data_IF_798718702886
#
_entry.id   IF_798718702886
#
_cell.length_a   1.000
_cell.length_b   1.000
_cell.length_c   1.000
_cell.angle_alpha   90.00
_cell.angle_beta   90.00
_cell.angle_gamma   90.00
#
_symmetry.space_group_name_H-M   'P 1'
#
loop_
_entity.id
_entity.type
_entity.pdbx_description
1 polymer ?
#
# COMPACT_ATOMS: atom_id res chain seq x y z
N UNK A 1 -17.17 18.35 -0.44
CA UNK A 1 -17.63 16.93 -0.62
C UNK A 1 -17.79 16.61 0.35
N UNK A 2 -17.94 16.14 1.43
CA UNK A 2 -18.07 15.18 2.63
C UNK A 2 -17.28 13.99 2.67
N UNK A 3 -15.39 14.61 3.12
CA UNK A 3 -14.93 13.60 2.71
C UNK A 3 -15.48 12.18 4.42
N UNK A 4 -16.69 11.09 4.23
CA UNK A 4 -16.72 10.67 4.94
C UNK A 4 -15.77 10.10 6.40
N UNK A 5 -16.19 10.12 7.52
CA UNK A 5 -15.01 10.37 8.37
C UNK A 5 -14.45 8.79 8.50
N UNK A 6 -13.46 8.41 8.46
CA UNK A 6 -12.67 7.45 8.36
C UNK A 6 -13.29 6.09 9.38
N UNK A 7 -13.66 5.23 8.97
CA UNK A 7 -14.31 4.29 9.95
C UNK A 7 -13.01 3.46 10.23
N UNK A 8 -13.33 3.38 12.30
CA UNK A 8 -12.26 3.28 13.25
C UNK A 8 -12.15 1.77 13.18
N UNK A 9 -11.60 0.58 12.64
CA UNK A 9 -10.99 -0.41 12.97
C UNK A 9 -10.50 -1.48 14.10
N UNK A 10 -10.96 -1.17 15.38
CA UNK A 10 -9.92 -1.39 16.59
C UNK A 10 -9.93 -2.83 16.33
N UNK A 11 -10.91 -3.44 16.58
CA UNK A 11 -10.27 -5.17 16.42
C UNK A 11 -9.71 -5.82 15.67
N UNK A 12 -9.79 -5.26 14.63
CA UNK A 12 -9.09 -5.52 13.25
C UNK A 12 -7.64 -4.94 13.81
N UNK A 13 -7.63 -3.81 14.23
CA UNK A 13 -6.27 -3.06 14.11
C UNK A 13 -5.21 -3.92 15.69
N UNK A 14 -6.26 -4.52 16.57
CA UNK A 14 -5.55 -4.92 17.57
C UNK A 14 -5.41 -6.57 17.13
N UNK A 15 -5.36 -7.08 16.02
CA UNK A 15 -5.36 -8.27 15.80
C UNK A 15 -4.31 -8.06 14.93
N UNK A 16 -4.62 -7.38 13.83
CA UNK A 16 -3.32 -6.99 12.55
C UNK A 16 -2.36 -7.73 12.98
N UNK A 17 -1.07 -7.20 13.51
CA UNK A 17 -0.16 -7.46 13.84
C UNK A 17 0.29 -8.73 14.48
N UNK A 18 -0.55 -9.14 15.03
CA UNK A 18 -0.67 -10.57 15.70
C UNK A 18 -0.98 -11.72 14.46
N UNK A 19 -1.48 -11.11 13.33
CA UNK A 19 -2.21 -12.47 12.76
C UNK A 19 -1.45 -12.16 11.34
N UNK A 20 -0.90 -11.24 10.99
CA UNK A 20 -0.23 -10.59 9.85
C UNK A 20 1.43 -10.42 9.88
N UNK A 21 1.88 -10.56 11.56
CA UNK A 21 3.21 -10.29 11.78
C UNK A 21 4.44 -11.71 11.38
N UNK A 22 3.80 -12.60 11.30
CA UNK A 22 5.13 -14.07 11.40
C UNK A 22 4.72 -14.14 9.63
N UNK A 23 3.82 -14.02 9.06
CA UNK A 23 3.34 -14.08 7.81
C UNK A 23 4.50 -13.06 7.02
N UNK A 24 3.87 -12.10 7.68
CA UNK A 24 4.79 -10.73 7.03
C UNK A 24 5.42 -10.96 6.89
N UNK A 25 6.69 -11.46 7.57
CA UNK A 25 8.27 -10.84 7.82
C UNK A 25 8.61 -11.88 7.15
N UNK A 26 7.94 -13.64 7.13
CA UNK A 26 8.58 -15.17 6.27
C UNK A 26 8.20 -15.11 5.18
N UNK A 27 7.38 -13.52 4.81
CA UNK A 27 6.78 -14.07 3.06
C UNK A 27 6.72 -12.75 2.35
N UNK A 28 6.89 -11.53 2.93
CA UNK A 28 6.92 -10.43 2.20
C UNK A 28 7.99 -9.35 2.50
N UNK A 29 8.86 -10.34 3.89
CA UNK A 29 10.04 -8.99 4.38
C UNK A 29 11.06 -8.45 3.08
N UNK A 30 11.34 -9.97 2.68
CA UNK A 30 12.45 -10.06 1.61
C UNK A 30 11.48 -8.86 0.74
N UNK A 31 10.46 -9.00 0.15
CA UNK A 31 9.72 -8.37 -1.03
C UNK A 31 10.14 -6.77 -0.28
N UNK A 32 9.80 -6.37 0.32
CA UNK A 32 10.28 -5.08 1.10
C UNK A 32 10.89 -4.31 0.88
N UNK A 33 12.14 -5.50 1.94
CA UNK A 33 14.00 -4.68 1.88
C UNK A 33 14.14 -4.60 0.52
N UNK A 34 13.49 -5.44 -0.66
CA UNK A 34 13.98 -5.24 -1.90
C UNK A 34 13.47 -4.13 -2.52
N UNK A 35 11.94 -3.95 -2.56
CA UNK A 35 11.59 -2.81 -2.69
C UNK A 35 12.22 -1.31 -2.38
N UNK A 36 12.39 -1.19 -0.60
CA UNK A 36 12.08 -0.07 -0.24
C UNK A 36 13.60 0.37 0.40
N UNK A 37 14.51 -0.48 0.63
CA UNK A 37 15.95 0.03 1.27
C UNK A 37 16.68 0.89 0.30
N UNK A 38 16.58 0.67 -0.79
CA UNK A 38 16.95 1.74 -1.93
C UNK A 38 16.39 3.15 -1.81
N UNK A 39 15.73 3.21 -1.54
CA UNK A 39 14.42 4.50 -1.92
C UNK A 39 15.55 4.99 -1.33
N UNK A 40 15.62 6.32 -1.66
CA UNK A 40 16.42 7.42 -1.04
C UNK A 40 15.18 9.12 -1.34
N UNK A 41 15.49 10.02 -0.43
CA UNK A 41 15.08 11.41 -0.83
C UNK A 41 13.41 11.13 0.33
N UNK A 42 12.48 12.09 -0.17
CA UNK A 42 11.28 12.13 0.69
C UNK A 42 10.68 11.05 -0.13
N UNK A 43 10.05 10.41 1.09
CA UNK A 43 9.06 9.02 0.89
C UNK A 43 8.07 9.57 1.41
N UNK A 44 6.64 8.96 0.66
CA UNK A 44 5.21 8.89 1.16
C UNK A 44 4.75 7.41 0.92
N UNK A 45 4.55 6.99 2.51
CA UNK A 45 4.28 5.62 2.67
C UNK A 45 2.56 5.96 2.87
N UNK A 46 1.74 5.26 1.73
CA UNK A 46 0.13 5.48 1.87
C UNK A 46 -0.50 4.30 2.10
N UNK A 47 -1.41 4.44 3.20
CA UNK A 47 -1.67 2.98 4.06
C UNK A 47 -0.55 2.59 4.72
N UNK A 48 -0.20 3.05 5.75
CA UNK A 48 1.14 2.68 6.41
C UNK A 48 0.41 2.01 7.09
N UNK A 49 -1.05 2.02 7.36
CA UNK A 49 -1.34 0.58 8.73
C UNK A 49 -0.64 1.13 9.78
N UNK A 50 0.11 -0.40 10.70
CA UNK A 50 0.58 -0.17 11.43
C UNK A 50 2.01 -0.12 11.41
N UNK A 51 2.83 0.84 10.57
CA UNK A 51 4.18 0.96 9.82
C UNK A 51 4.81 -0.52 9.40
N UNK A 52 4.49 -1.44 8.69
CA UNK A 52 4.92 -2.21 8.54
C UNK A 52 6.17 -2.23 7.39
N UNK A 53 6.31 -0.60 6.68
CA UNK A 53 7.45 -0.36 5.30
C UNK A 53 8.69 -0.25 6.27
N UNK A 54 7.97 0.64 7.67
CA UNK A 54 9.14 1.57 8.37
C UNK A 54 10.67 0.77 8.42
N UNK A 55 10.64 -0.70 8.91
CA UNK A 55 11.83 -1.17 9.21
C UNK A 55 12.97 -0.80 7.91
N UNK A 56 12.68 -1.20 6.57
CA UNK A 56 12.99 -1.01 5.22
C UNK A 56 13.62 0.23 4.68
N UNK A 57 12.87 1.47 5.07
CA UNK A 57 12.95 2.53 4.86
C UNK A 57 14.21 3.90 5.31
N UNK A 58 15.20 2.96 5.79
CA UNK A 58 16.68 3.32 6.64
C UNK A 58 17.51 4.23 5.53
N UNK A 59 17.40 4.40 4.30
CA UNK A 59 17.88 4.95 3.03
C UNK A 59 17.09 6.58 2.77
N UNK A 60 15.76 6.40 3.34
CA UNK A 60 15.53 7.83 3.31
C UNK A 60 15.92 8.60 3.46
N UNK A 61 15.73 10.33 3.20
CA UNK A 61 15.90 10.96 4.32
C UNK A 61 14.92 11.69 5.01
N UNK A 62 13.50 11.52 4.81
CA UNK A 62 12.09 11.38 5.58
C UNK A 62 11.35 10.78 4.81
N UNK A 63 9.90 10.61 6.00
CA UNK A 63 9.20 9.75 5.70
C UNK A 63 7.61 10.46 6.40
N UNK A 64 6.85 10.13 4.75
CA UNK A 64 5.40 11.00 5.54
C UNK A 64 4.72 9.37 5.31
N UNK A 65 4.17 8.99 6.25
CA UNK A 65 2.95 8.02 6.35
C UNK A 65 1.96 8.20 6.55
N UNK A 66 0.60 8.12 5.68
CA UNK A 66 -0.30 8.33 5.50
C UNK A 66 -1.37 6.96 6.34
N UNK A 67 -2.00 7.48 6.93
CA UNK A 67 -2.79 6.45 7.31
C UNK A 67 -4.98 6.73 7.92
N UNK A 68 -5.56 6.31 6.91
CA UNK A 68 -6.78 7.09 7.78
C UNK A 68 -7.38 6.41 8.41
N UNK A 69 -7.15 5.42 9.27
CA UNK A 69 -8.17 4.41 10.42
C UNK A 69 -6.86 4.93 11.42
N UNK A 70 -7.87 5.72 12.16
CA UNK A 70 -6.94 6.18 13.63
C UNK A 70 -6.76 4.82 14.87
N UNK A 71 -7.04 3.59 14.66
CA UNK A 71 -6.40 2.72 15.47
C UNK A 71 -5.19 1.96 14.93
N UNK A 72 -4.91 1.91 13.64
CA UNK A 72 -3.89 1.89 12.94
C UNK A 72 -2.93 2.84 13.12
N UNK A 73 -3.40 3.93 12.57
CA UNK A 73 -2.50 5.12 13.01
C UNK A 73 -2.02 5.27 14.44
N UNK A 74 -2.90 5.04 16.03
CA UNK A 74 -2.20 4.99 17.24
C UNK A 74 -1.05 3.87 17.21
N UNK A 75 -1.32 2.86 16.67
CA UNK A 75 0.00 1.88 16.41
C UNK A 75 0.94 2.35 15.41
N UNK A 76 0.88 2.71 14.62
CA UNK A 76 2.04 3.24 13.91
C UNK A 76 2.71 4.57 15.14
N UNK A 77 2.06 5.70 15.52
CA UNK A 77 2.43 6.67 16.24
C UNK A 77 3.65 6.26 17.63
N UNK A 78 3.32 4.94 18.44
CA UNK A 78 4.21 4.04 18.98
C UNK A 78 5.70 3.84 18.22
N UNK A 79 5.31 3.37 17.17
CA UNK A 79 6.58 2.85 16.27
C UNK A 79 7.20 4.11 15.90
N UNK A 80 6.52 4.90 15.44
CA UNK A 80 7.67 6.12 15.07
C UNK A 80 8.47 6.85 16.31
N UNK A 81 8.17 7.06 17.30
CA UNK A 81 8.91 7.07 18.20
C UNK A 81 10.32 6.36 18.50
N UNK A 82 10.69 5.65 18.10
CA UNK A 82 11.64 4.71 17.78
C UNK A 82 12.42 4.58 16.44
N UNK A 83 11.67 5.84 15.38
CA UNK A 83 11.94 5.27 13.98
C UNK A 83 13.81 6.15 13.60
N UNK A 84 14.46 5.54 12.72
CA UNK A 84 15.77 5.84 13.23
C UNK A 84 16.29 7.24 11.79
N UNK A 85 14.62 7.91 11.65
CA UNK A 85 14.59 8.74 10.28
C UNK A 85 13.78 9.60 10.92
N UNK A 86 13.86 10.97 10.33
CA UNK A 86 12.16 11.66 10.51
C UNK A 86 11.17 11.42 9.97
N UNK A 87 10.26 11.31 10.93
CA UNK A 87 8.67 10.21 10.06
C UNK A 87 7.79 11.19 10.83
N UNK A 88 6.50 11.46 9.83
CA UNK A 88 5.75 12.57 10.04
C UNK A 88 4.32 11.32 9.84
N UNK A 89 3.32 11.65 10.76
CA UNK A 89 2.19 10.65 11.09
C UNK A 89 0.93 11.27 9.96
N UNK A 90 0.34 11.48 9.12
CA UNK A 90 -0.93 12.01 8.76
C UNK A 90 -2.13 11.14 8.82
N UNK A 91 -3.38 11.39 9.03
CA UNK A 91 -4.91 10.94 8.42
C UNK A 91 -5.51 11.07 7.30
N UNK A 92 -4.26 11.15 6.26
CA UNK A 92 -4.77 11.51 5.12
C UNK A 92 -5.24 10.07 3.91
N UNK A 93 -6.61 10.31 3.54
CA UNK A 93 -6.88 8.93 2.57
C UNK A 93 -5.97 9.16 1.16
N UNK A 94 -5.82 7.84 1.12
CA UNK A 94 -4.80 7.76 -0.24
C UNK A 94 -5.52 8.54 -1.62
N UNK A 95 -6.90 8.51 -1.49
CA UNK A 95 -7.68 9.69 -2.65
C UNK A 95 -7.56 10.96 -2.23
N UNK A 96 -7.22 11.52 -1.14
CA UNK A 96 -7.14 13.01 -0.54
C UNK A 96 -5.95 13.31 -0.29
N UNK A 97 -5.00 13.21 -0.77
CA UNK A 97 -3.93 13.43 -0.08
C UNK A 97 -3.64 15.20 0.51
N UNK A 98 -3.20 15.62 1.31
CA UNK A 98 -2.91 17.31 1.54
C UNK A 98 -2.02 16.85 1.66
N UNK A 99 -0.77 16.48 0.76
CA UNK A 99 0.73 16.40 0.61
C UNK A 99 0.56 17.50 -0.40
N UNK A 100 1.74 18.40 -0.88
CA UNK A 100 1.93 19.40 -1.87
C UNK A 100 2.28 18.73 -3.37
N UNK A 101 2.21 18.92 -4.00
CA UNK A 101 2.56 18.89 -5.85
C UNK A 101 4.24 18.69 -5.57
N UNK A 102 4.92 17.61 -6.20
CA UNK A 102 6.19 17.33 -6.72
C UNK A 102 7.16 17.37 -5.56
N UNK A 103 6.41 16.69 -4.23
CA UNK A 103 7.11 16.68 -2.59
C UNK A 103 7.76 15.43 -2.16
N UNK A 104 7.69 14.59 -3.20
CA UNK A 104 8.12 12.95 -2.76
C UNK A 104 8.69 12.46 -3.90
N UNK A 105 10.12 11.78 -3.68
CA UNK A 105 10.82 11.36 -4.16
C UNK A 105 10.40 9.70 -4.83
N UNK A 106 9.68 9.29 -3.69
CA UNK A 106 9.13 8.30 -3.87
C UNK A 106 8.04 7.98 -3.42
N UNK A 107 6.33 7.38 -4.02
CA UNK A 107 5.27 6.83 -3.43
C UNK A 107 5.23 5.43 -2.96
N UNK A 108 4.94 5.05 -1.96
CA UNK A 108 4.91 3.30 -1.74
C UNK A 108 3.46 2.63 -1.40
N UNK A 109 2.83 1.98 -2.19
CA UNK A 109 1.22 1.21 -2.31
C UNK A 109 2.10 -0.28 -1.43
N UNK A 110 1.86 -0.56 -0.16
CA UNK A 110 2.26 -1.87 0.00
C UNK A 110 0.80 -2.37 0.83
N UNK A 111 -0.22 -3.55 -0.35
CA UNK A 111 -1.75 -3.74 0.47
C UNK A 111 -2.35 -2.67 0.27
N UNK A 112 -2.43 -1.59 0.14
CA UNK A 112 -3.38 -0.84 -0.09
C UNK A 112 -4.47 -0.55 -1.09
N UNK A 113 -4.28 -0.72 -2.19
CA UNK A 113 -4.82 -0.22 -3.63
C UNK A 113 -5.89 -0.99 -3.63
N UNK A 114 -5.69 -2.77 -2.82
CA UNK A 114 -6.87 -3.52 -2.97
C UNK A 114 -8.29 -2.80 -1.69
N UNK A 115 -7.51 -2.13 -0.89
CA UNK A 115 -8.42 -1.53 0.16
C UNK A 115 -9.58 -0.41 -0.23
N UNK A 116 -8.23 0.68 -1.24
CA UNK A 116 -9.01 2.30 -1.16
C UNK A 116 -10.03 2.04 -1.71
N UNK A 117 -11.12 3.26 -1.82
CA UNK A 117 -12.17 2.72 -2.20
C UNK A 117 -12.39 3.58 -3.93
N UNK A 118 -11.37 4.01 -4.61
CA UNK A 118 -10.77 4.10 -5.55
C UNK A 118 -9.49 4.11 -6.15
N UNK A 119 -9.22 3.62 -6.73
CA UNK A 119 -7.66 3.27 -6.88
C UNK A 119 -7.44 3.98 -7.62
N UNK A 120 -8.44 4.99 -8.72
CA UNK A 120 -7.61 5.46 -10.05
C UNK A 120 -7.05 6.88 -9.33
N UNK A 121 -8.25 7.57 -8.18
CA UNK A 121 -8.54 8.56 -7.86
C UNK A 121 -7.23 8.40 -6.48
N UNK A 122 -7.03 7.68 -5.85
CA UNK A 122 -5.52 7.28 -5.33
C UNK A 122 -4.16 6.77 -6.09
N UNK A 123 -4.05 6.33 -6.77
CA UNK A 123 -2.58 6.61 -8.36
C UNK A 123 -2.75 8.28 -8.65
N UNK A 124 -3.88 8.92 -8.85
CA UNK A 124 -3.90 10.44 -9.27
C UNK A 124 -3.10 10.84 -8.32
N UNK A 125 -3.80 10.67 -7.44
CA UNK A 125 -3.09 11.67 -6.00
C UNK A 125 -1.47 11.48 -5.96
N UNK A 126 -1.58 10.18 -6.50
CA UNK A 126 0.00 9.65 -6.19
C UNK A 126 1.02 10.21 -7.06
N UNK A 127 0.81 10.56 -8.59
CA UNK A 127 1.17 11.02 -9.20
C UNK A 127 1.31 12.13 -8.96
N UNK A 128 0.48 12.86 -9.17
CA UNK A 128 0.24 14.29 -8.29
C UNK A 128 1.82 15.07 -7.49
N UNK A 129 1.71 14.09 -6.36
CA UNK A 129 2.80 14.10 -5.24
C UNK A 129 3.88 13.98 -5.53
N UNK A 130 4.29 13.16 -6.64
CA UNK A 130 5.64 12.48 -7.12
C UNK A 130 6.45 13.77 -7.82
N UNK A 131 7.71 13.97 -7.44
CA UNK A 131 9.12 14.89 -7.98
C UNK A 131 8.89 14.46 -9.58
N UNK A 132 9.10 15.21 -10.91
CA UNK A 132 9.96 14.48 -11.90
C UNK A 132 10.75 13.70 -11.39
N UNK A 133 10.72 12.63 -12.59
CA UNK A 133 11.49 10.97 -11.80
C UNK A 133 11.58 10.30 -10.68
N UNK A 134 10.67 11.18 -9.96
CA UNK A 134 10.19 9.86 -8.73
C UNK A 134 9.55 8.78 -9.29
N UNK A 135 9.32 7.59 -8.16
CA UNK A 135 8.97 6.49 -8.78
C UNK A 135 7.90 5.86 -7.73
N UNK A 136 6.51 5.36 -8.41
CA UNK A 136 5.54 4.35 -7.45
C UNK A 136 6.26 2.57 -7.15
N UNK A 137 6.15 2.58 -5.62
CA UNK A 137 6.54 1.48 -5.53
C UNK A 137 4.70 0.69 -5.06
N UNK A 138 4.70 -0.70 -5.71
CA UNK A 138 3.70 -0.99 -5.19
C UNK A 138 4.07 -2.66 -4.92
N UNK A 139 3.04 -3.16 -3.93
CA UNK A 139 3.27 -4.39 -3.66
C UNK A 139 1.96 -4.75 -3.37
N UNK A 140 1.34 -5.37 -3.94
CA UNK A 140 -0.31 -5.83 -4.08
C UNK A 140 -0.66 -7.10 -4.11
N UNK A 141 -1.83 -8.02 -3.29
CA UNK A 141 -2.52 -8.75 -4.24
C UNK A 141 -3.37 -8.57 -5.20
N UNK A 142 -3.18 -9.23 -5.99
CA UNK A 142 -4.15 -8.64 -7.56
C UNK A 142 -4.90 -9.69 -8.43
N UNK A 143 -6.13 -9.64 -9.08
CA UNK A 143 -6.61 -10.33 -9.71
C UNK A 143 -5.67 -11.34 -10.44
N UNK A 144 -6.12 -12.77 -10.02
CA UNK A 144 -5.55 -13.80 -10.94
C UNK A 144 -5.97 -14.12 -12.08
N UNK A 145 -6.20 -15.23 -13.03
CA UNK A 145 -6.58 -15.96 -14.23
C UNK A 145 -7.35 -16.79 -14.11
N UNK A 146 -8.50 -17.20 -15.18
CA UNK A 146 -9.30 -18.35 -15.31
C UNK A 146 -9.89 -18.51 -13.74
N UNK A 147 -9.88 -19.70 -13.64
CA UNK A 147 -10.46 -20.02 -12.00
C UNK A 147 -10.63 -19.71 -11.00
N UNK A 148 -9.18 -19.12 -10.61
CA UNK A 148 -9.03 -18.63 -9.79
C UNK A 148 -9.99 -16.84 -9.65
N UNK A 149 -9.86 -16.19 -11.09
CA UNK A 149 -10.43 -15.07 -11.09
C UNK A 149 -11.94 -15.17 -10.84
N UNK A 150 -12.74 -15.96 -11.25
CA UNK A 150 -13.89 -16.29 -10.91
C UNK A 150 -14.13 -17.08 -9.35
N UNK A 151 -13.21 -17.37 -8.80
CA UNK A 151 -13.30 -17.53 -7.30
C UNK A 151 -13.30 -16.26 -6.57
N UNK A 152 -12.37 -15.36 -6.83
CA UNK A 152 -12.18 -14.10 -5.97
C UNK A 152 -13.21 -13.17 -6.28
N UNK A 153 -14.06 -13.39 -7.93
CA UNK A 153 -15.06 -12.44 -7.76
C UNK A 153 -16.08 -13.11 -6.78
N UNK A 154 -16.07 -14.78 -6.44
CA UNK A 154 -17.51 -14.86 -6.07
C UNK A 154 -16.81 -14.38 -4.35
N UNK A 155 -15.86 -14.57 -3.80
CA UNK A 155 -15.83 -14.15 -2.41
C UNK A 155 -15.42 -12.82 -1.85
N UNK A 156 -15.13 -11.81 -2.95
CA UNK A 156 -15.03 -10.49 -2.88
C UNK A 156 -15.83 -10.04 -1.53
N UNK A 157 -17.36 -10.48 -2.13
CA UNK A 157 -18.52 -9.44 -0.75
C UNK A 157 -18.08 -9.94 0.07
N UNK A 158 -17.76 -11.80 0.91
CA UNK A 158 -17.56 -12.37 2.10
C UNK A 158 -16.08 -11.56 2.73
N UNK A 159 -15.20 -11.50 1.48
CA UNK A 159 -13.81 -10.63 1.99
C UNK A 159 -13.78 -9.84 2.64
N UNK A 160 -14.41 -8.43 2.03
CA UNK A 160 -14.06 -7.30 2.03
C UNK A 160 -15.14 -7.35 3.32
N UNK A 161 -16.03 -8.12 4.27
CA UNK A 161 -16.03 -7.96 5.43
C UNK A 161 -15.25 -7.97 6.34
N UNK A 162 -14.65 -9.41 6.05
CA UNK A 162 -13.45 -9.87 6.96
C UNK A 162 -12.10 -9.64 6.96
N UNK A 163 -11.71 -8.67 5.70
CA UNK A 163 -10.60 -7.66 5.61
C UNK A 163 -11.18 -6.63 5.25
N UNK A 164 -11.54 -5.44 6.27
CA UNK A 164 -12.17 -4.44 5.36
C UNK A 164 -11.66 -4.08 4.56
N UNK A 165 -12.10 -3.62 3.37
CA UNK A 165 -12.33 -3.16 2.42
C UNK A 165 -11.43 -3.82 1.32
N UNK A 166 -10.87 -5.14 1.53
CA UNK A 166 -10.41 -5.74 0.33
C UNK A 166 -11.33 -6.29 -0.49
N UNK A 167 -10.21 -5.77 -1.36
CA UNK A 167 -11.20 -6.45 -3.05
C UNK A 167 -10.07 -7.13 -3.73
N UNK A 168 -10.73 -8.74 -3.89
CA UNK A 168 -9.58 -9.74 -4.31
C UNK A 168 -9.12 -9.89 -5.58
N UNK A 169 -10.21 -8.62 -6.72
CA UNK A 169 -10.83 -8.89 -8.21
C UNK A 169 -9.60 -7.93 -9.07
N UNK A 170 -8.86 -6.19 -8.05
CA UNK A 170 -8.69 -5.59 -8.63
C UNK A 170 -7.30 -5.80 -9.78
N UNK A 171 -7.31 -5.18 -11.30
CA UNK A 171 -5.97 -4.92 -11.63
C UNK A 171 -5.37 -4.27 -10.96
N UNK A 172 -4.15 -4.35 -10.29
CA UNK A 172 -3.89 -3.16 -10.16
C UNK A 172 -2.63 -2.84 -11.03
N UNK A 173 -1.75 -3.62 -11.52
CA UNK A 173 -1.00 -3.08 -12.88
C UNK A 173 -2.12 -2.49 -13.91
N UNK A 174 -3.05 -2.70 -14.32
CA UNK A 174 -3.83 -1.76 -15.01
C UNK A 174 -4.37 -0.66 -14.93
N UNK A 175 -4.22 -0.52 -13.73
CA UNK A 175 -4.75 0.77 -12.90
C UNK A 175 -3.63 1.60 -12.86
N UNK A 176 -2.48 1.41 -12.40
CA UNK A 176 -1.24 1.80 -12.43
C UNK A 176 -0.99 2.35 -13.64
N UNK A 177 -1.02 1.85 -15.09
CA UNK A 177 -0.77 1.84 -16.54
C UNK A 177 -2.39 3.24 -16.94
N UNK A 178 -3.38 3.01 -16.63
CA UNK A 178 -4.41 3.90 -16.57
C UNK A 178 -3.62 5.15 -15.61
N UNK A 179 -3.30 5.37 -14.80
CA UNK A 179 -3.49 6.15 -14.11
C UNK A 179 -2.25 7.02 -15.11
N UNK A 180 -1.24 6.80 -15.83
CA UNK A 180 -0.33 7.53 -16.61
C UNK A 180 0.80 6.84 -16.12
N UNK A 181 0.91 5.77 -15.41
CA UNK A 181 2.58 5.06 -15.09
C UNK A 181 2.85 4.46 -15.79
N UNK A 182 4.34 4.72 -16.50
CA UNK A 182 4.66 3.40 -17.22
C UNK A 182 5.37 2.25 -16.29
N UNK A 183 5.19 1.15 -15.93
CA UNK A 183 5.61 0.07 -15.04
C UNK A 183 6.82 -0.29 -15.84
N UNK A 184 8.10 0.23 -15.32
CA UNK A 184 9.28 -0.39 -15.30
C UNK A 184 9.86 -1.42 -14.78
N UNK A 185 9.69 -2.06 -13.83
CA UNK A 185 9.22 -3.93 -13.52
C UNK A 185 8.56 -4.12 -12.22
N UNK A 186 8.31 -5.47 -13.05
CA UNK A 186 7.08 -5.78 -12.45
C UNK A 186 7.29 -7.53 -12.42
N UNK A 187 7.04 -8.43 -11.20
CA UNK A 187 6.71 -9.35 -10.94
C UNK A 187 5.65 -10.32 -10.22
N UNK A 188 5.03 -10.90 -10.82
CA UNK A 188 4.13 -11.45 -10.23
C UNK A 188 4.24 -13.11 -9.45
N UNK A 189 4.26 -13.01 -8.35
CA UNK A 189 4.43 -14.02 -7.22
C UNK A 189 3.52 -14.96 -6.65
N UNK A 190 3.18 -15.99 -5.84
CA UNK A 190 2.53 -16.47 -5.07
C UNK A 190 3.10 -17.06 -3.80
N UNK A 191 3.18 -15.67 -3.00
CA UNK A 191 3.60 -16.38 -1.12
C UNK A 191 2.67 -16.99 -0.09
N UNK A 192 1.67 -17.53 -0.94
CA UNK A 192 0.43 -18.15 0.01
C UNK A 192 0.01 -19.31 -0.45
N UNK A 193 -0.50 -20.64 0.01
CA UNK A 193 -1.12 -21.55 -0.21
C UNK A 193 -2.00 -21.56 -1.43
N UNK A 194 -2.24 -22.23 -2.24
CA UNK A 194 -3.81 -22.68 -3.65
C UNK A 194 -4.89 -22.30 -2.75
N UNK A 195 -5.01 -22.08 -1.55
CA UNK A 195 -6.39 -21.91 -0.86
C UNK A 195 -6.60 -20.80 -0.10
N UNK A 196 -5.10 -19.76 -0.52
CA UNK A 196 -5.52 -18.46 -0.29
C UNK A 196 -6.23 -17.61 -1.25
N UNK A 197 -7.14 -17.03 -1.59
CA UNK A 197 -7.76 -16.35 -1.84
C UNK A 197 -7.08 -14.59 -2.47
N UNK A 198 -6.02 -14.47 -1.66
CA UNK A 198 -5.45 -12.83 -1.56
C UNK A 198 -3.88 -13.57 -2.50
N UNK A 199 -4.33 -13.85 -4.33
CA UNK A 199 -3.15 -14.06 -4.80
C UNK A 199 -3.53 -14.34 -6.25
N UNK A 200 -2.84 -14.33 -7.21
CA UNK A 200 -1.11 -13.66 -6.81
C UNK A 200 -0.70 -12.58 -6.28
N UNK A 201 0.70 -12.10 -6.11
CA UNK A 201 0.28 -10.97 -5.56
C UNK A 201 1.44 -10.23 -6.67
N UNK A 202 1.64 -8.63 -6.63
CA UNK A 202 2.04 -8.20 -7.48
C UNK A 202 3.16 -7.21 -6.78
N UNK A 203 4.65 -7.17 -7.07
CA UNK A 203 5.58 -6.13 -6.93
C UNK A 203 6.08 -5.41 -8.52
N UNK A 204 5.50 -3.95 -7.84
CA UNK A 204 6.15 -3.62 -9.52
C UNK A 204 7.28 -2.39 -8.85
N UNK A 205 7.81 -1.33 -9.67
CA UNK A 205 8.09 -0.25 -9.56
C UNK A 205 7.71 0.61 -11.21
N UNK A 206 7.46 1.53 -10.75
CA UNK A 206 6.48 2.27 -12.11
C UNK A 206 6.94 3.86 -11.97
N UNK A 207 7.04 4.52 -13.05
CA UNK A 207 7.64 6.07 -13.11
C UNK A 207 6.37 6.64 -13.85
N UNK A 208 6.21 8.16 -13.40
CA UNK A 208 5.38 8.61 -14.36
C UNK A 208 5.48 8.85 -15.65
N UNK A 209 4.77 8.89 -16.77
CA UNK A 209 4.99 8.80 -18.03
C UNK A 209 5.36 9.72 -18.64
N UNK A 210 6.27 10.13 -19.37
CA UNK A 210 6.17 11.40 -20.37
C UNK A 210 5.43 12.36 -21.10
#
# INVERSE_FOLDING_TARGET
MDVARPREHRAFAALYDRMTGPLEQAVLGERRAGLLADLTGEVLDVGAGTGANLPYLHSACGVVAAEPDPAMRRRMAAKLTDAPLPAQLTGDAAEALQQPDASFDAVVFTQVLCTVTDPDLALAEARRVLRPGGQLIVLEHVRGSGSLARWQDRLTPLWSHLVPGCHLGRDTAAAVERAGFTIQRAELFNPFPRWVPARPMLQAIAVPAT
#
